data_IF_439764735669
#
_entry.id   IF_439764735669
#
_cell.length_a   1.000
_cell.length_b   1.000
_cell.length_c   1.000
_cell.angle_alpha   90.00
_cell.angle_beta   90.00
_cell.angle_gamma   90.00
#
_symmetry.space_group_name_H-M   'P 1'
#
loop_
_entity.id
_entity.type
_entity.pdbx_description
1 polymer ?
#
# COMPACT_ATOMS: atom_id res chain seq x y z
N UNK A 1 6.12 -18.10 -2.49
CA UNK A 1 5.22 -19.05 -2.09
C UNK A 1 4.46 -18.94 -1.07
N UNK A 2 4.57 -18.23 -0.16
CA UNK A 2 3.95 -18.00 1.31
C UNK A 2 2.96 -16.92 0.89
N UNK A 3 3.83 -15.90 0.64
CA UNK A 3 2.48 -14.73 0.11
C UNK A 3 1.60 -14.80 -0.42
N UNK A 4 1.59 -15.86 -1.89
CA UNK A 4 0.81 -16.37 -2.48
C UNK A 4 -0.54 -17.11 -1.83
N UNK A 5 0.31 -18.21 -0.81
CA UNK A 5 -0.73 -18.57 -0.05
C UNK A 5 -1.64 -18.04 0.51
N UNK A 6 -1.28 -17.07 1.53
CA UNK A 6 -1.70 -15.74 2.59
C UNK A 6 -3.06 -15.18 1.46
N UNK A 7 -2.72 -14.78 0.27
CA UNK A 7 -3.78 -14.39 -0.97
C UNK A 7 -4.98 -15.00 -0.96
N UNK A 8 -4.66 -16.52 -1.17
CA UNK A 8 -5.53 -17.42 -2.07
C UNK A 8 -6.33 -18.00 -0.51
N UNK A 9 -6.13 -17.51 0.72
CA UNK A 9 -6.80 -17.96 1.92
C UNK A 9 -7.96 -16.76 1.88
N UNK A 10 -7.40 -15.23 1.98
CA UNK A 10 -8.04 -14.27 1.89
C UNK A 10 -9.38 -14.17 0.85
N UNK A 11 -8.75 -14.47 -0.46
CA UNK A 11 -9.62 -14.84 -1.17
C UNK A 11 -10.46 -16.16 -1.73
N UNK A 12 -10.68 -17.05 -0.13
CA UNK A 12 -11.30 -17.79 0.19
C UNK A 12 -12.41 -17.22 1.32
N UNK A 13 -12.51 -16.11 1.65
CA UNK A 13 -13.13 -15.52 2.63
C UNK A 13 -12.62 -15.37 4.11
N UNK A 14 -11.20 -15.67 4.25
CA UNK A 14 -10.60 -15.48 5.73
C UNK A 14 -10.32 -13.56 5.65
N UNK A 15 -10.49 -13.03 6.87
CA UNK A 15 -10.10 -11.78 7.10
C UNK A 15 -8.27 -10.85 6.82
N UNK A 16 -8.46 -10.16 5.60
CA UNK A 16 -7.55 -9.57 5.69
C UNK A 16 -7.45 -8.62 6.86
N UNK A 17 -5.65 -8.91 7.50
CA UNK A 17 -5.06 -7.46 7.99
C UNK A 17 -4.37 -6.40 7.64
N UNK A 18 -4.90 -5.23 7.95
CA UNK A 18 -4.30 -3.78 7.89
C UNK A 18 -3.41 -4.16 8.93
N UNK A 19 -1.84 -3.82 8.26
CA UNK A 19 -0.71 -4.16 9.21
C UNK A 19 -0.07 -2.90 8.76
N UNK A 20 0.38 -2.01 10.21
CA UNK A 20 1.29 -0.81 9.56
C UNK A 20 2.44 -1.36 10.42
N UNK A 21 3.32 -1.19 9.23
CA UNK A 21 5.37 -1.13 10.05
C UNK A 21 5.42 0.14 10.82
N UNK A 22 6.10 -0.70 11.80
CA UNK A 22 6.60 0.79 12.35
C UNK A 22 8.48 0.56 12.62
N UNK A 23 9.38 1.66 12.84
CA UNK A 23 10.31 1.58 13.13
C UNK A 23 11.01 1.62 14.31
N UNK A 24 10.44 1.90 15.38
CA UNK A 24 10.44 1.75 16.53
C UNK A 24 9.52 1.39 17.35
N UNK A 25 9.34 1.73 18.91
CA UNK A 25 8.19 0.63 19.99
C UNK A 25 7.05 0.79 19.08
N UNK A 26 6.24 -0.89 18.86
CA UNK A 26 5.07 -0.59 18.36
C UNK A 26 4.09 0.05 19.08
N UNK A 27 3.28 1.09 18.74
CA UNK A 27 1.80 1.53 19.68
C UNK A 27 1.36 0.07 19.73
N UNK A 28 -0.06 0.68 20.89
CA UNK A 28 -0.89 -0.47 21.16
C UNK A 28 -1.66 -0.27 20.10
N UNK A 29 -2.46 -1.39 19.77
CA UNK A 29 -3.41 -1.74 18.56
C UNK A 29 -4.73 -0.44 18.77
N UNK A 30 -4.90 0.33 17.82
CA UNK A 30 -6.04 1.20 17.70
C UNK A 30 -6.94 0.43 16.85
N UNK A 31 -8.69 0.47 17.09
CA UNK A 31 -9.73 0.08 16.41
C UNK A 31 -9.94 1.48 15.72
N UNK A 32 -10.06 2.52 15.92
CA UNK A 32 -10.99 3.69 15.48
C UNK A 32 -10.36 3.91 13.85
N UNK A 33 -8.96 3.54 13.04
CA UNK A 33 -8.89 3.69 12.01
C UNK A 33 -9.61 3.07 11.22
N UNK A 34 -9.00 2.06 11.92
CA UNK A 34 -9.60 0.42 10.72
C UNK A 34 -11.10 -0.06 10.90
N UNK A 35 -11.94 0.97 11.58
CA UNK A 35 -12.97 0.50 11.31
C UNK A 35 -13.86 1.48 10.66
N UNK A 36 -13.35 2.55 10.59
CA UNK A 36 -13.71 2.79 8.70
C UNK A 36 -13.89 2.88 8.00
N UNK A 37 -12.32 2.25 7.76
CA UNK A 37 -12.05 1.83 6.25
C UNK A 37 -12.81 0.26 6.05
N UNK A 38 -12.63 -0.48 7.35
CA UNK A 38 -13.54 -1.61 7.50
C UNK A 38 -14.66 -1.57 6.64
N UNK A 39 -15.66 -0.61 7.72
CA UNK A 39 -17.40 -0.70 6.73
C UNK A 39 -17.20 -0.23 5.53
N UNK A 40 -16.26 0.63 4.84
CA UNK A 40 -16.15 1.36 3.61
C UNK A 40 -16.14 -0.23 2.67
N UNK A 41 -14.58 -0.99 3.14
CA UNK A 41 -14.62 -2.49 2.40
C UNK A 41 -15.31 -3.20 1.98
N UNK A 42 -15.84 -3.75 3.66
CA UNK A 42 -17.40 -4.88 3.83
C UNK A 42 -18.45 -4.46 2.81
N UNK A 43 -18.64 -3.36 3.11
CA UNK A 43 -20.12 -2.70 2.28
C UNK A 43 -20.11 -2.29 0.95
N UNK A 44 -18.90 -1.94 0.42
CA UNK A 44 -18.65 -2.18 -0.86
C UNK A 44 -17.86 -3.28 -1.69
N UNK A 45 -17.68 -4.00 -1.30
CA UNK A 45 -16.83 -5.60 -1.76
C UNK A 45 -16.66 -6.56 -0.73
N UNK A 46 -16.22 -7.80 -1.50
CA UNK A 46 -16.46 -8.97 -0.84
C UNK A 46 -15.51 -9.24 0.16
N UNK A 47 -14.51 -8.21 0.37
CA UNK A 47 -13.27 -8.31 1.31
C UNK A 47 -13.62 -7.73 2.67
N UNK A 48 -13.49 -8.78 3.80
CA UNK A 48 -13.57 -8.72 5.06
C UNK A 48 -11.72 -8.48 5.63
N UNK A 49 -12.36 -7.18 6.42
CA UNK A 49 -10.77 -6.76 7.16
C UNK A 49 -10.86 -7.40 8.28
N UNK A 50 -9.88 -7.24 9.33
CA UNK A 50 -9.74 -7.73 10.46
C UNK A 50 -9.98 -6.27 11.17
N UNK A 51 -10.94 -6.35 12.31
CA UNK A 51 -11.34 -5.29 13.31
C UNK A 51 -10.48 -4.73 13.95
N UNK A 52 -9.17 -5.23 14.20
CA UNK A 52 -8.01 -4.53 14.59
C UNK A 52 -6.97 -3.86 13.51
N UNK A 53 -6.00 -2.47 13.87
CA UNK A 53 -5.03 -2.64 12.66
C UNK A 53 -3.78 -3.22 13.42
N UNK A 54 -3.21 -3.95 12.92
CA UNK A 54 -1.52 -4.80 13.44
C UNK A 54 -0.60 -3.86 13.48
N UNK A 55 0.40 -3.35 14.38
CA UNK A 55 1.55 -3.30 14.51
C UNK A 55 2.65 -4.10 14.49
N UNK A 56 3.52 -4.35 13.34
CA UNK A 56 4.65 -4.80 13.10
C UNK A 56 5.67 -4.18 13.31
N UNK A 57 7.06 -4.98 14.31
CA UNK A 57 8.00 -3.73 13.94
C UNK A 57 9.34 -4.43 12.73
N UNK A 58 10.04 -3.44 12.41
CA UNK A 58 10.97 -3.87 11.35
C UNK A 58 11.57 -4.84 11.29
N UNK A 59 12.34 -4.97 12.85
CA UNK A 59 13.66 -5.88 12.89
C UNK A 59 13.21 -7.38 13.57
N UNK A 60 11.74 -7.46 13.85
CA UNK A 60 11.48 -8.53 14.47
C UNK A 60 10.65 -9.31 14.30
N UNK A 61 9.71 -8.86 12.84
CA UNK A 61 8.66 -9.87 12.20
C UNK A 61 9.06 -9.99 11.15
N UNK A 62 8.38 -11.52 10.39
CA UNK A 62 8.56 -11.90 9.20
C UNK A 62 7.54 -11.40 8.29
N UNK A 63 8.65 -10.47 7.78
CA UNK A 63 7.76 -9.59 6.58
C UNK A 63 6.97 -10.15 5.62
N UNK A 64 7.08 -11.57 4.95
CA UNK A 64 6.63 -12.14 4.71
C UNK A 64 5.55 -13.49 4.62
N UNK A 65 5.30 -12.58 5.86
CA UNK A 65 4.00 -13.60 6.51
C UNK A 65 2.55 -12.60 5.83
N UNK A 66 2.59 -11.21 5.42
CA UNK A 66 2.05 -10.18 5.32
C UNK A 66 2.16 -9.94 3.49
N UNK A 67 0.84 -9.94 3.39
CA UNK A 67 0.74 -9.53 1.88
C UNK A 67 0.45 -8.43 1.80
N UNK A 68 0.55 -6.96 2.57
CA UNK A 68 0.69 -6.08 2.49
C UNK A 68 0.92 -5.26 3.71
N UNK A 69 1.99 -4.48 3.43
CA UNK A 69 2.22 -3.78 4.99
C UNK A 69 2.56 -1.95 4.88
N UNK A 70 1.80 -1.28 5.53
CA UNK A 70 1.26 0.13 5.29
C UNK A 70 2.73 1.15 6.55
N UNK A 71 3.33 1.59 5.76
CA UNK A 71 4.27 2.64 6.96
C UNK A 71 3.73 4.24 6.49
N UNK A 72 3.98 4.85 8.15
CA UNK A 72 3.90 6.43 7.56
C UNK A 72 5.48 6.95 7.38
N UNK A 73 5.93 7.67 6.71
CA UNK A 73 6.84 8.42 6.18
C UNK A 73 7.41 9.65 7.30
N UNK A 74 7.62 9.36 8.70
CA UNK A 74 7.61 10.46 9.83
C UNK A 74 9.00 10.49 9.99
N UNK A 75 10.02 9.50 9.88
CA UNK A 75 11.62 10.25 9.80
C UNK A 75 12.10 9.23 8.65
N UNK A 76 13.56 9.88 8.53
CA UNK A 76 14.06 9.29 7.27
C UNK A 76 13.74 7.85 7.05
N UNK A 77 14.24 6.92 6.59
CA UNK A 77 14.05 4.83 6.57
C UNK A 77 15.03 4.71 6.91
N UNK A 78 14.92 3.61 7.84
CA UNK A 78 16.07 2.97 8.62
C UNK A 78 17.38 2.58 7.52
N UNK A 79 18.56 2.25 7.95
CA UNK A 79 19.98 2.13 7.23
C UNK A 79 19.83 0.85 6.40
N UNK A 80 20.15 0.61 5.09
CA UNK A 80 19.86 -0.36 4.12
C UNK A 80 21.15 -1.31 4.49
N UNK A 81 21.08 -2.11 5.66
CA UNK A 81 22.50 -2.90 5.76
C UNK A 81 22.39 -4.59 4.53
N UNK A 82 23.29 -5.47 4.01
CA UNK A 82 23.09 -6.00 3.21
C UNK A 82 22.05 -6.96 3.48
N UNK A 83 21.91 -7.64 4.88
CA UNK A 83 20.84 -7.92 5.65
C UNK A 83 19.04 -7.96 5.18
N UNK A 84 19.02 -6.18 5.48
CA UNK A 84 18.16 -5.36 5.33
C UNK A 84 17.42 -5.65 3.82
N UNK A 85 18.74 -5.64 3.06
CA UNK A 85 18.35 -5.60 1.57
C UNK A 85 17.52 -6.64 1.17
N UNK A 86 18.23 -7.88 1.44
CA UNK A 86 18.06 -9.57 0.73
C UNK A 86 16.62 -9.56 1.76
N UNK A 87 16.10 -9.22 3.04
CA UNK A 87 15.00 -9.13 3.65
C UNK A 87 13.65 -8.41 2.91
N UNK A 88 13.98 -7.37 2.33
CA UNK A 88 13.10 -6.46 1.40
C UNK A 88 13.02 -7.13 0.36
N UNK A 89 13.84 -7.78 -0.38
CA UNK A 89 14.01 -8.31 -1.67
C UNK A 89 13.05 -9.24 -1.25
N UNK A 90 13.22 -10.39 -0.81
CA UNK A 90 12.51 -11.56 -0.03
C UNK A 90 10.64 -11.23 0.13
N UNK A 91 10.30 -10.13 0.72
CA UNK A 91 9.27 -9.80 0.93
C UNK A 91 8.96 -9.54 -0.64
N UNK A 92 9.04 -9.13 -1.27
CA UNK A 92 8.83 -7.84 -2.62
C UNK A 92 8.91 -9.57 -3.55
N UNK A 93 9.65 -9.93 -3.76
CA UNK A 93 9.37 -10.95 -4.37
C UNK A 93 8.91 -12.29 -4.00
N UNK A 94 8.41 -12.17 -3.02
CA UNK A 94 7.16 -13.25 -2.69
C UNK A 94 5.66 -12.26 -3.05
N UNK A 95 5.96 -11.96 -3.19
CA UNK A 95 4.42 -10.88 -3.59
C UNK A 95 4.04 -10.33 -2.54
N UNK A 96 5.43 -9.35 -2.20
CA UNK A 96 5.05 -8.70 -1.23
C UNK A 96 4.58 -6.79 -1.50
N UNK A 97 3.43 -6.17 -1.22
CA UNK A 97 3.43 -4.87 -1.04
C UNK A 97 3.90 -3.46 -0.08
N UNK A 98 4.61 -2.52 -0.42
CA UNK A 98 4.56 -1.58 0.91
C UNK A 98 4.23 -0.26 0.35
N UNK A 99 2.93 -0.10 1.28
CA UNK A 99 2.58 1.44 0.93
C UNK A 99 3.16 1.75 1.78
N UNK A 100 4.11 3.13 1.25
CA UNK A 100 4.47 4.70 2.22
C UNK A 100 3.52 5.94 2.51
N UNK A 101 3.00 6.08 3.32
CA UNK A 101 2.22 7.07 3.28
C UNK A 101 2.52 8.24 3.84
N UNK A 102 2.20 9.27 3.99
CA UNK A 102 2.93 10.88 4.07
C UNK A 102 2.15 10.61 5.40
N UNK A 103 3.75 11.35 6.65
CA UNK A 103 3.80 11.76 7.75
C UNK A 103 2.18 12.58 7.93
N UNK A 104 1.14 12.02 8.82
CA UNK A 104 0.25 13.06 9.93
C UNK A 104 0.91 14.20 10.67
N UNK A 105 1.93 13.89 11.40
CA UNK A 105 2.57 14.84 12.49
C UNK A 105 3.54 15.32 11.71
N UNK A 106 3.67 15.71 10.83
CA UNK A 106 4.60 16.67 10.38
C UNK A 106 3.80 18.17 10.17
N UNK A 107 4.91 18.96 11.17
CA UNK A 107 4.94 20.18 11.35
C UNK A 107 5.57 20.75 10.08
N UNK A 108 4.89 21.69 10.28
CA UNK A 108 4.94 22.57 8.93
C UNK A 108 6.75 22.91 8.71
N UNK A 109 7.53 22.28 8.27
CA UNK A 109 9.02 22.45 8.02
C UNK A 109 9.56 22.10 6.73
N UNK A 110 10.41 22.84 6.52
CA UNK A 110 11.82 22.32 4.82
C UNK A 110 11.76 20.97 4.69
N UNK A 111 11.45 19.91 5.61
CA UNK A 111 12.01 18.52 5.93
C UNK A 111 11.07 17.18 5.30
N UNK A 112 9.91 17.84 5.02
CA UNK A 112 8.82 16.65 4.54
C UNK A 112 9.62 15.95 3.34
N UNK A 113 9.39 17.11 2.33
CA UNK A 113 9.97 16.76 0.92
C UNK A 113 11.75 15.93 0.93
N UNK A 114 12.29 16.38 1.68
CA UNK A 114 13.78 15.43 2.15
C UNK A 114 13.41 13.87 2.50
N UNK A 115 12.12 13.78 3.67
CA UNK A 115 12.29 12.80 4.28
C UNK A 115 11.46 11.83 2.91
N UNK A 116 10.39 12.48 2.83
CA UNK A 116 9.79 11.34 1.67
C UNK A 116 10.61 11.03 -0.21
N UNK A 117 11.61 12.14 -0.45
CA UNK A 117 12.58 11.44 -1.11
C UNK A 117 13.89 10.51 -0.47
N UNK A 118 14.22 10.80 0.51
CA UNK A 118 14.80 9.92 1.41
C UNK A 118 14.43 8.46 1.35
N UNK A 119 12.66 8.24 1.38
CA UNK A 119 12.40 7.05 0.92
C UNK A 119 12.05 6.19 0.13
N UNK A 120 12.32 7.45 -1.49
CA UNK A 120 12.14 6.92 -3.01
C UNK A 120 13.56 6.28 -2.85
N UNK A 121 14.41 7.15 -2.11
CA UNK A 121 16.29 6.75 -3.11
C UNK A 121 16.41 5.07 -1.72
N UNK A 122 15.85 5.22 -0.88
CA UNK A 122 15.74 4.00 0.03
C UNK A 122 15.07 2.46 -0.86
N UNK A 123 13.96 2.81 -1.72
CA UNK A 123 12.93 2.11 -2.31
C UNK A 123 14.16 1.76 -3.47
N UNK A 124 14.82 2.48 -3.85
CA UNK A 124 15.46 2.68 -5.37
C UNK A 124 17.13 1.51 -5.00
N UNK A 125 17.22 1.88 -3.70
CA UNK A 125 18.17 1.03 -2.70
C UNK A 125 17.90 -0.72 -3.02
N UNK A 126 16.89 -1.22 -2.83
CA UNK A 126 16.50 -2.68 -3.02
C UNK A 126 16.56 -2.83 -4.33
N UNK A 127 16.03 -1.93 -5.10
CA UNK A 127 15.88 -2.25 -6.59
C UNK A 127 16.42 -1.40 -7.67
N UNK A 128 17.80 -1.45 -7.73
CA UNK A 128 18.42 -0.10 -8.16
C UNK A 128 18.28 -0.14 -9.65
N UNK A 129 17.77 -1.34 -10.62
CA UNK A 129 17.59 -1.46 -11.87
C UNK A 129 16.08 -0.48 -12.22
N UNK A 130 15.11 -0.44 -10.99
CA UNK A 130 13.90 -0.07 -11.53
C UNK A 130 13.74 1.50 -11.23
N UNK A 131 12.57 1.42 -11.66
CA UNK A 131 12.38 4.01 -12.02
C UNK A 131 11.22 3.73 -10.87
N UNK A 132 11.13 5.06 -10.41
CA UNK A 132 9.76 5.65 -9.81
C UNK A 132 8.79 6.12 -11.10
N UNK A 133 7.99 5.58 -11.32
CA UNK A 133 6.92 6.43 -12.15
C UNK A 133 5.57 6.92 -11.50
N UNK A 134 5.39 8.02 -11.55
CA UNK A 134 3.82 8.80 -11.07
C UNK A 134 3.04 8.20 -11.56
N UNK A 135 1.73 7.92 -10.67
CA UNK A 135 0.42 7.14 -10.92
C UNK A 135 -0.13 8.36 -11.57
N UNK A 136 -0.59 7.64 -12.67
CA UNK A 136 -1.25 7.88 -13.70
C UNK A 136 -2.84 7.41 -13.94
N UNK A 137 -3.62 7.68 -14.86
CA UNK A 137 -4.66 7.20 -15.12
C UNK A 137 -5.09 5.80 -15.82
N UNK A 138 -4.01 5.77 -16.66
CA UNK A 138 -3.76 4.06 -17.20
C UNK A 138 -2.94 3.57 -16.22
N UNK A 139 -2.94 3.54 -15.05
CA UNK A 139 -2.22 2.31 -14.40
C UNK A 139 -2.92 1.56 -13.74
N UNK A 140 -3.23 -0.04 -13.47
CA UNK A 140 -4.36 -0.56 -13.08
C UNK A 140 -4.56 -0.06 -11.40
N UNK A 141 -3.55 0.26 -10.65
CA UNK A 141 -4.21 1.15 -9.54
C UNK A 141 -5.50 2.19 -9.27
N UNK A 142 -5.50 2.90 -10.81
CA UNK A 142 -6.16 3.83 -10.82
C UNK A 142 -7.31 3.39 -11.72
N UNK A 143 -8.09 2.07 -11.71
CA UNK A 143 -9.15 1.93 -11.64
C UNK A 143 -9.43 -0.04 -11.16
N UNK A 144 -8.55 -0.32 -10.08
CA UNK A 144 -8.80 -1.74 -10.15
C UNK A 144 -9.85 -2.04 -9.45
N UNK A 145 -11.03 -1.46 -8.86
CA UNK A 145 -12.13 -1.36 -8.34
C UNK A 145 -12.93 0.08 -8.74
N UNK A 146 -12.38 1.31 -8.18
CA UNK A 146 -12.83 2.20 -8.73
C UNK A 146 -12.15 3.38 -9.73
N UNK A 147 -12.68 3.89 -10.90
CA UNK A 147 -12.28 5.14 -10.82
C UNK A 147 -11.87 6.22 -10.12
N UNK A 148 -10.16 6.57 -10.11
CA UNK A 148 -9.84 7.15 -9.16
C UNK A 148 -10.10 8.78 -9.96
N UNK A 149 -10.40 10.23 -8.86
CA UNK A 149 -10.45 10.69 -9.43
C UNK A 149 -9.78 11.80 -9.59
N UNK A 150 -9.67 12.70 -11.00
CA UNK A 150 -8.93 13.28 -11.51
C UNK A 150 -7.55 13.64 -10.40
N UNK A 151 -8.52 14.84 -9.51
CA UNK A 151 -7.98 15.05 -8.38
C UNK A 151 -6.56 14.47 -7.47
N UNK A 152 -6.86 13.39 -7.65
CA UNK A 152 -5.54 12.67 -7.34
C UNK A 152 -4.21 12.66 -8.02
N UNK A 153 -4.42 12.67 -9.11
CA UNK A 153 -3.61 12.92 -10.40
C UNK A 153 -2.90 14.79 -10.38
N UNK A 154 -3.60 15.54 -9.89
CA UNK A 154 -3.56 16.92 -10.16
C UNK A 154 -3.00 17.51 -8.56
N UNK A 155 -1.79 17.25 -8.34
CA UNK A 155 -1.01 17.85 -6.98
C UNK A 155 -0.30 19.34 -7.45
N UNK A 156 -0.34 20.02 -6.17
CA UNK A 156 0.21 21.35 -6.50
C UNK A 156 1.67 21.27 -6.73
N UNK A 157 2.43 20.35 -6.61
CA UNK A 157 3.63 19.60 -7.00
C UNK A 157 3.83 18.58 -7.94
N UNK A 158 2.88 18.25 -8.64
CA UNK A 158 3.18 16.96 -9.60
C UNK A 158 2.07 16.05 -9.29
N UNK A 159 2.02 14.93 -9.88
CA UNK A 159 1.23 13.37 -9.11
C UNK A 159 1.74 13.23 -7.37
N UNK A 160 1.04 12.69 -6.54
CA UNK A 160 1.34 12.91 -5.10
C UNK A 160 1.80 11.58 -4.71
N UNK A 161 1.34 10.52 -5.48
CA UNK A 161 1.25 9.31 -5.60
C UNK A 161 2.80 8.58 -6.46
N UNK A 162 3.60 8.01 -6.07
CA UNK A 162 4.55 7.22 -7.54
C UNK A 162 4.51 5.68 -6.60
N UNK A 163 5.14 4.93 -7.98
CA UNK A 163 4.92 3.74 -7.90
C UNK A 163 6.53 2.90 -8.00
N UNK A 164 6.93 2.71 -7.54
CA UNK A 164 8.09 1.47 -8.04
C UNK A 164 7.28 -0.12 -8.46
N UNK A 165 7.80 -0.35 -9.85
CA UNK A 165 7.22 -1.71 -10.24
C UNK A 165 8.33 -2.68 -10.35
N UNK A 166 8.21 -4.07 -10.12
CA UNK A 166 9.35 -4.97 -10.38
C UNK A 166 8.24 -6.26 -11.22
N UNK A 167 8.79 -6.16 -12.46
CA UNK A 167 8.15 -7.60 -13.19
C UNK A 167 7.02 -7.06 -13.18
N UNK A 168 6.72 -5.72 -13.86
CA UNK A 168 4.79 -5.91 -13.83
C UNK A 168 4.00 -5.88 -12.57
N UNK A 169 4.54 -5.74 -11.63
CA UNK A 169 3.81 -5.80 -10.65
C UNK A 169 4.36 -4.44 -9.50
N UNK A 170 3.36 -4.02 -8.91
CA UNK A 170 3.45 -2.84 -8.08
C UNK A 170 4.09 -3.30 -6.63
N UNK A 171 5.41 -3.11 -5.95
CA UNK A 171 5.74 -3.70 -5.06
C UNK A 171 6.00 -2.24 -3.14
N UNK A 172 6.21 -1.39 -4.29
CA UNK A 172 5.87 0.06 -3.42
C UNK A 172 5.07 1.01 -3.86
N UNK A 173 4.25 1.99 -3.17
CA UNK A 173 3.60 2.65 -3.33
C UNK A 173 4.26 4.12 -2.15
N UNK A 174 4.22 4.56 -3.33
CA UNK A 174 4.75 6.37 -2.31
C UNK A 174 3.93 7.72 -2.79
N UNK A 175 3.00 7.94 -1.57
CA UNK A 175 2.13 8.68 -1.56
C UNK A 175 2.78 10.17 -0.53
N UNK A 176 2.45 11.02 -1.10
CA UNK A 176 3.80 12.28 -0.72
C UNK A 176 2.51 13.27 -0.24
N UNK A 177 1.02 13.12 -0.25
CA UNK A 177 0.18 13.90 -0.04
C UNK A 177 -0.13 13.81 1.63
N UNK A 178 -0.23 14.52 2.39
CA UNK A 178 -0.88 14.65 3.60
C UNK A 178 -2.41 14.51 3.65
N UNK A 179 -2.68 15.41 2.36
CA UNK A 179 -4.45 14.96 1.86
C UNK A 179 -4.97 14.03 1.68
N UNK A 180 -4.05 12.81 1.31
CA UNK A 180 -4.57 11.51 0.99
C UNK A 180 -3.55 10.40 1.98
N UNK A 181 -3.12 10.82 2.74
CA UNK A 181 -2.88 10.19 4.01
C UNK A 181 -4.14 9.37 4.95
N UNK A 182 -3.27 8.49 5.65
CA UNK A 182 -4.03 7.46 6.62
C UNK A 182 -4.96 8.18 7.96
N UNK A 183 -4.30 9.48 7.79
CA UNK A 183 -4.24 10.26 9.05
C UNK A 183 -5.28 11.11 8.96
N UNK A 184 -5.98 11.55 7.40
CA UNK A 184 -7.25 12.04 7.44
C UNK A 184 -8.37 10.91 7.46
N UNK A 185 -8.28 9.47 7.55
CA UNK A 185 -9.02 8.37 7.73
C UNK A 185 -9.33 8.88 9.37
N UNK A 186 -7.89 8.90 10.05
CA UNK A 186 -8.38 9.07 11.00
C UNK A 186 -8.84 10.02 12.17
N UNK A 187 -8.48 11.34 11.94
CA UNK A 187 -8.73 12.33 12.08
C UNK A 187 -10.62 13.43 11.59
N UNK A 188 -10.87 12.47 10.92
CA UNK A 188 -12.55 13.57 10.39
C UNK A 188 -12.99 12.75 11.31
N UNK A 189 -13.42 13.73 12.82
CA UNK A 189 -13.98 14.00 13.18
C UNK A 189 -15.66 13.98 12.89
N UNK A 190 -16.54 13.62 11.69
CA UNK A 190 -17.54 14.51 11.18
C UNK A 190 -18.03 12.44 11.27
N UNK A 191 -19.30 12.53 12.04
CA UNK A 191 -19.87 10.97 11.71
C UNK A 191 -20.30 10.93 10.25
N UNK A 192 -20.10 9.54 10.25
CA UNK A 192 -19.31 9.46 8.40
C UNK A 192 -20.70 9.35 7.58
N UNK A 193 -20.79 10.81 7.62
CA UNK A 193 -21.30 11.24 5.95
C UNK A 193 -20.46 11.06 4.62
N UNK A 194 -20.63 9.74 4.31
CA UNK A 194 -20.42 8.91 3.34
C UNK A 194 -19.99 9.82 2.07
N UNK A 195 -21.15 11.13 2.21
CA UNK A 195 -21.26 12.69 0.80
C UNK A 195 -20.02 13.18 1.31
N UNK A 196 -19.14 13.15 1.94
CA UNK A 196 -17.84 14.03 1.88
C UNK A 196 -17.33 13.16 1.18
N UNK A 197 -16.33 14.44 -0.28
CA UNK A 197 -15.72 14.42 -1.41
C UNK A 197 -14.84 13.76 -1.15
N UNK A 198 -13.86 14.19 -0.23
CA UNK A 198 -12.30 13.82 0.30
C UNK A 198 -12.52 12.50 0.60
N UNK A 199 -13.48 12.23 1.76
CA UNK A 199 -13.17 11.29 2.39
C UNK A 199 -13.17 10.06 1.34
N UNK A 200 -14.55 10.05 0.55
CA UNK A 200 -14.62 9.01 -0.60
C UNK A 200 -13.30 9.26 -1.64
N UNK A 201 -12.74 9.87 -1.96
CA UNK A 201 -11.63 9.83 -2.35
C UNK A 201 -10.62 8.71 -2.13
N UNK A 202 -10.27 9.18 -0.40
CA UNK A 202 -9.34 8.47 0.10
C UNK A 202 -9.49 7.07 -0.14
N UNK A 203 -11.11 6.74 1.00
CA UNK A 203 -11.19 5.63 0.68
C UNK A 203 -11.25 4.77 -0.67
N UNK A 204 -11.52 4.91 -1.88
CA UNK A 204 -11.49 4.47 -3.30
C UNK A 204 -10.19 4.42 -3.69
N UNK A 205 -9.19 5.15 -3.27
CA UNK A 205 -7.71 4.76 -3.07
C UNK A 205 -7.16 3.44 -2.47
N UNK A 206 -7.32 3.02 -0.99
CA UNK A 206 -7.17 2.07 -0.20
C UNK A 206 -8.01 0.98 -0.48
N UNK A 207 -9.30 1.15 -1.28
CA UNK A 207 -9.49 0.20 -1.91
C UNK A 207 -9.17 -0.67 -2.86
N UNK A 208 -8.83 0.52 -3.90
CA UNK A 208 -8.40 0.27 -5.12
C UNK A 208 -6.88 -0.71 -4.75
N UNK A 209 -5.90 0.07 -3.64
CA UNK A 209 -4.80 -0.53 -3.45
C UNK A 209 -5.10 -2.08 -3.10
N UNK A 210 -5.82 -2.38 -1.86
CA UNK A 210 -6.61 -3.78 -1.45
C UNK A 210 -6.47 -4.76 -2.49
N UNK A 211 -7.43 -4.28 -3.46
CA UNK A 211 -8.06 -4.87 -4.39
C UNK A 211 -6.70 -5.07 -5.35
N UNK A 212 -5.78 -4.24 -6.02
CA UNK A 212 -4.87 -4.18 -6.97
C UNK A 212 -3.78 -5.66 -5.78
N UNK A 213 -3.80 -5.66 -5.21
CA UNK A 213 -2.84 -6.11 -4.12
C UNK A 213 -3.12 -7.35 -4.28
N UNK A 214 -4.57 -7.96 -3.93
CA UNK A 214 -5.10 -9.12 -3.82
C UNK A 214 -5.22 -9.95 -5.46
N UNK A 215 -5.44 -9.33 -6.53
CA UNK A 215 -5.53 -9.39 -7.92
C UNK A 215 -4.21 -9.46 -8.59
N UNK A 216 -3.25 -8.85 -8.21
CA UNK A 216 -1.96 -8.83 -8.93
C UNK A 216 -1.31 -9.44 -9.49
N UNK A 217 -1.83 -10.67 -8.84
CA UNK A 217 -1.00 -12.23 -9.61
C UNK A 217 -1.70 -12.94 -10.19
N UNK A 218 -3.40 -12.73 -10.09
CA UNK A 218 -3.95 -13.08 -11.19
C UNK A 218 -4.23 -12.78 -12.30
N UNK A 219 -4.04 -11.46 -12.59
CA UNK A 219 -3.92 -11.00 -13.91
C UNK A 219 -2.07 -11.27 -14.86
N UNK A 220 -1.58 -11.49 -13.93
CA UNK A 220 -0.28 -12.09 -14.21
C UNK A 220 -0.70 -13.50 -14.63
N UNK A 221 -0.97 -14.52 -14.13
CA UNK A 221 -1.54 -15.80 -14.53
C UNK A 221 -2.53 -16.04 -15.47
N UNK A 222 -3.04 -14.69 -15.89
CA UNK A 222 -4.07 -14.98 -17.26
C UNK A 222 -3.21 -14.63 -18.27
N UNK A 223 -2.40 -14.08 -18.50
CA UNK A 223 -1.50 -13.41 -19.45
C UNK A 223 -0.89 -14.75 -19.91
N UNK A 224 -0.16 -15.78 -19.01
CA UNK A 224 0.10 -16.65 -18.98
C UNK A 224 -0.86 -18.29 -19.40
N UNK A 225 -2.24 -17.89 -19.67
CA UNK A 225 -3.08 -19.16 -19.91
C UNK A 225 -2.91 -19.59 -21.60
N UNK A 226 -2.82 -18.41 -22.34
CA UNK A 226 -2.81 -18.82 -23.67
C UNK A 226 -1.47 -19.51 -23.89
N UNK A 227 -0.47 -19.32 -23.37
CA UNK A 227 0.70 -19.77 -23.76
C UNK A 227 1.01 -21.13 -22.94
N UNK A 228 0.29 -21.47 -21.81
CA UNK A 228 0.61 -23.02 -21.32
C UNK A 228 -0.97 -23.75 -21.60
N UNK A 229 -1.76 -23.15 -22.50
CA UNK A 229 -2.48 -24.36 -23.46
C UNK A 229 -1.98 -24.29 -24.94
N UNK A 230 -1.23 -23.63 -25.17
CA UNK A 230 -0.61 -24.20 -26.67
C UNK A 230 0.93 -24.77 -26.68
N UNK A 231 0.92 -25.08 -25.04
CA UNK A 231 2.30 -26.50 -24.88
C UNK A 231 1.58 -27.32 -24.33
N UNK A 232 0.11 -27.80 -24.04
CA UNK A 232 -0.56 -28.80 -24.21
C UNK A 232 -1.38 -29.39 -25.42
N UNK A 233 -0.89 -28.75 -26.61
CA UNK A 233 -1.04 -29.31 -28.10
C UNK A 233 0.32 -30.14 -28.74
#
# INVERSE_FOLDING_TARGET
MRIRQEREKLAAGDRLEWVSLVFGSAPSPLAEPISRLRRAVEGRTTLLLHPLQRYVTYRTERLTRHPFLHAEMCSPPPEMDLKSRFRWRDFFSNGGTLFLDACPQSHSGNNEDAVADSWKSWGKSIFPDTGWSPLNRGHELSYSFYLLDKRMFLGERGTPVSLLEQDGRVILVHNRSRRWSWDTLKNSTVSVNLNEPLLEIHLRLYINLLMLMLTGDYKSDQLHLPTILLRRR
#
